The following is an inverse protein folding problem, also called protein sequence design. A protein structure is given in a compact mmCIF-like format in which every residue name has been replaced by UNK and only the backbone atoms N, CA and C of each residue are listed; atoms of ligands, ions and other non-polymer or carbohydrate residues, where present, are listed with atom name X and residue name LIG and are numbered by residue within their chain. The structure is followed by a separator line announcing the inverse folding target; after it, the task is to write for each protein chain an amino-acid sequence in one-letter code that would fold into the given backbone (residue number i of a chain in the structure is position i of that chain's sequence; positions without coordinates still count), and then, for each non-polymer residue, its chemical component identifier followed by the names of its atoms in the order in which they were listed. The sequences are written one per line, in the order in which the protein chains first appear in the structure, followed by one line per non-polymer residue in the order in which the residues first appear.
data_IF_586169567082
#
_entry.id   IF_586169567082
#
_cell.length_a   1.000
_cell.length_b   1.000
_cell.length_c   1.000
_cell.angle_alpha   90.00
_cell.angle_beta   90.00
_cell.angle_gamma   90.00
#
_symmetry.space_group_name_H-M   'P 1'
#
loop_
_entity.id
_entity.type
_entity.pdbx_description
1 polymer ?
#
# COMPACT_ATOMS: atom_id res chain seq x y z
N UNK A 1 17.68 -18.13 -27.85
CA UNK A 1 16.83 -19.06 -26.65
C UNK A 1 16.71 -18.16 -25.73
N UNK A 2 17.54 -17.11 -25.53
CA UNK A 2 17.36 -16.02 -24.28
C UNK A 2 15.74 -15.28 -24.13
N UNK A 3 15.25 -15.00 -25.08
CA UNK A 3 13.96 -14.22 -24.99
C UNK A 3 12.65 -14.91 -23.91
N UNK A 4 12.91 -16.13 -23.65
CA UNK A 4 11.82 -17.21 -22.57
C UNK A 4 11.97 -16.56 -21.41
N UNK A 5 13.51 -16.61 -20.93
CA UNK A 5 13.89 -16.72 -19.66
C UNK A 5 13.47 -14.94 -19.14
N UNK A 6 13.95 -14.08 -19.51
CA UNK A 6 13.36 -12.93 -19.35
C UNK A 6 11.91 -12.51 -19.30
N UNK A 7 10.86 -12.79 -20.49
CA UNK A 7 9.55 -12.98 -20.34
C UNK A 7 8.77 -13.40 -19.30
N UNK A 8 9.03 -14.62 -18.54
CA UNK A 8 9.02 -15.34 -17.47
C UNK A 8 9.49 -14.49 -16.40
N UNK A 9 10.50 -13.56 -16.13
CA UNK A 9 11.08 -13.36 -14.76
C UNK A 9 10.06 -11.57 -14.69
N UNK A 10 9.67 -11.11 -16.46
CA UNK A 10 8.76 -9.65 -16.11
C UNK A 10 7.36 -10.47 -15.64
N UNK A 11 6.21 -11.46 -15.86
CA UNK A 11 5.42 -12.13 -15.57
C UNK A 11 5.20 -12.64 -14.46
N UNK A 12 6.49 -13.20 -13.57
CA UNK A 12 6.60 -13.19 -11.58
C UNK A 12 6.35 -11.72 -10.79
N UNK A 13 7.59 -11.04 -11.79
CA UNK A 13 7.47 -10.01 -11.27
C UNK A 13 6.07 -8.99 -11.16
N UNK A 14 5.47 -9.14 -12.26
CA UNK A 14 3.92 -8.46 -12.54
C UNK A 14 3.20 -9.51 -11.56
N UNK A 15 2.98 -10.80 -11.62
CA UNK A 15 2.48 -11.63 -9.94
C UNK A 15 2.80 -11.07 -8.81
N UNK A 16 4.43 -10.98 -8.57
CA UNK A 16 4.59 -10.09 -7.07
C UNK A 16 3.64 -9.14 -6.75
N UNK A 17 3.67 -8.04 -8.40
CA UNK A 17 2.94 -6.94 -8.20
C UNK A 17 1.56 -7.11 -7.60
N UNK A 18 1.13 -7.55 -8.00
CA UNK A 18 -0.50 -8.07 -7.77
C UNK A 18 -0.81 -8.55 -6.20
N UNK A 19 0.42 -9.53 -5.61
CA UNK A 19 0.76 -9.97 -4.25
C UNK A 19 0.57 -8.69 -3.57
N UNK A 20 1.29 -7.57 -3.53
CA UNK A 20 1.68 -6.52 -2.76
C UNK A 20 0.12 -6.03 -3.04
N UNK A 21 -0.19 -5.40 -3.84
CA UNK A 21 -1.57 -4.94 -4.19
C UNK A 21 -2.79 -5.30 -2.89
N UNK A 22 -3.10 -6.81 -3.57
CA UNK A 22 -3.76 -7.58 -2.98
C UNK A 22 -3.61 -7.32 -1.14
N UNK A 23 -1.79 -7.59 -0.85
CA UNK A 23 -1.92 -6.73 0.28
C UNK A 23 -2.20 -5.25 1.13
N UNK A 24 -1.70 -4.83 0.49
CA UNK A 24 -2.21 -2.92 0.94
C UNK A 24 -3.49 -2.71 0.63
N UNK A 25 -4.83 -3.20 0.09
CA UNK A 25 -6.29 -3.24 0.30
C UNK A 25 -6.92 -4.26 1.28
N UNK A 26 -6.18 -5.06 1.66
CA UNK A 26 -6.80 -6.27 2.66
C UNK A 26 -6.26 -6.34 3.98
N UNK A 27 -4.99 -6.03 4.28
CA UNK A 27 -4.46 -6.09 5.43
C UNK A 27 -5.44 -4.75 6.56
N UNK A 28 -5.80 -4.25 6.03
CA UNK A 28 -6.48 -3.12 7.15
C UNK A 28 -7.88 -3.29 7.71
N UNK A 29 -8.44 -4.02 6.63
CA UNK A 29 -9.38 -4.69 6.72
C UNK A 29 -9.91 -5.93 7.69
N UNK A 30 -8.29 -6.71 7.42
CA UNK A 30 -8.77 -8.00 8.10
C UNK A 30 -8.27 -7.76 9.92
N UNK A 31 -7.37 -6.42 9.58
CA UNK A 31 -7.21 -6.05 11.12
C UNK A 31 -8.31 -5.27 12.05
N UNK A 32 -9.14 -4.58 11.15
CA UNK A 32 -10.20 -3.75 11.92
C UNK A 32 -10.53 -4.31 13.19
N UNK A 33 -10.97 -5.58 13.38
CA UNK A 33 -11.96 -5.79 14.37
C UNK A 33 -10.32 -5.88 15.79
N UNK A 34 -9.52 -6.96 15.46
CA UNK A 34 -7.96 -6.38 16.34
C UNK A 34 -7.52 -5.13 16.75
N UNK A 35 -7.31 -4.27 15.60
CA UNK A 35 -7.17 -2.71 15.66
C UNK A 35 -8.32 -1.91 16.79
N UNK A 36 -9.50 -2.29 16.15
CA UNK A 36 -10.29 -1.63 17.51
C UNK A 36 -10.22 -1.88 18.75
N UNK A 37 -10.08 -3.37 18.93
CA UNK A 37 -9.70 -4.26 20.39
C UNK A 37 -8.23 -3.44 21.10
N UNK A 38 -7.26 -3.52 20.52
CA UNK A 38 -6.06 -3.14 21.06
C UNK A 38 -6.15 -1.51 21.16
N UNK A 39 -6.68 -0.65 20.37
CA UNK A 39 -6.44 0.93 20.23
C UNK A 39 -7.76 1.38 20.68
N UNK A 40 -8.66 0.97 20.88
CA UNK A 40 -10.13 1.41 21.35
C UNK A 40 -10.61 2.27 20.15
N UNK A 41 -10.21 2.75 18.67
CA UNK A 41 -10.60 2.99 17.57
C UNK A 41 -12.05 2.34 17.53
N UNK A 42 -12.50 3.48 16.90
CA UNK A 42 -13.82 3.27 16.30
C UNK A 42 -14.56 2.80 15.16
N UNK A 43 -15.37 2.25 14.92
CA UNK A 43 -15.57 1.28 13.44
C UNK A 43 -15.67 3.02 12.52
N UNK A 44 -16.31 3.80 12.62
CA UNK A 44 -16.50 4.64 11.63
C UNK A 44 -14.49 5.33 11.84
N UNK A 45 -13.55 5.12 12.46
CA UNK A 45 -12.49 5.45 12.28
C UNK A 45 -11.97 4.39 10.99
N UNK A 46 -12.16 3.24 11.49
CA UNK A 46 -11.53 2.06 10.83
C UNK A 46 -12.05 2.40 9.49
N UNK A 47 -13.42 2.81 8.79
CA UNK A 47 -13.89 3.05 8.29
C UNK A 47 -13.72 4.52 7.35
N UNK A 48 -12.99 4.94 7.52
CA UNK A 48 -12.54 6.14 7.19
C UNK A 48 -11.14 5.95 6.56
N UNK A 49 -10.51 4.71 7.11
CA UNK A 49 -8.97 4.32 6.88
C UNK A 49 -8.87 3.79 5.48
N UNK A 50 -9.96 2.75 5.73
CA UNK A 50 -10.49 2.16 4.32
C UNK A 50 -10.72 3.18 3.53
N UNK A 51 -11.85 3.89 3.20
CA UNK A 51 -12.08 5.21 2.47
C UNK A 51 -10.44 6.15 2.00
N UNK A 52 -9.70 6.79 2.90
CA UNK A 52 -8.52 6.54 2.40
C UNK A 52 -7.38 5.87 2.07
N UNK A 53 -7.34 5.01 2.38
CA UNK A 53 -6.94 3.98 0.99
C UNK A 53 -7.29 3.56 -0.60
N UNK A 54 -8.51 3.76 -0.55
CA UNK A 54 -9.10 4.04 -2.24
C UNK A 54 -8.54 5.03 -2.57
N UNK A 55 -9.34 6.31 -1.92
CA UNK A 55 -9.00 7.53 -2.44
C UNK A 55 -7.25 8.07 -2.77
N UNK A 56 -6.65 7.33 -1.75
CA UNK A 56 -5.19 7.76 -2.40
C UNK A 56 -4.77 6.46 -3.78
N UNK A 57 -5.34 5.57 -3.66
CA UNK A 57 -4.97 5.08 -4.44
C UNK A 57 -5.16 5.40 -5.77
N UNK A 58 -6.68 5.98 -5.81
CA UNK A 58 -6.96 6.97 -6.97
C UNK A 58 -6.44 7.85 -7.36
N UNK A 59 -6.07 8.42 -6.57
CA UNK A 59 -5.09 9.69 -6.93
C UNK A 59 -3.62 9.41 -7.20
N UNK A 60 -3.04 8.46 -6.50
CA UNK A 60 -1.75 8.13 -7.20
C UNK A 60 -1.89 7.27 -8.23
N UNK A 61 -3.11 6.74 -9.01
CA UNK A 61 -3.15 6.41 -10.38
C UNK A 61 -3.29 7.46 -11.43
N UNK A 62 -4.15 8.38 -11.22
CA UNK A 62 -4.11 9.69 -11.84
C UNK A 62 -2.91 10.54 -11.83
N UNK A 63 -1.97 10.71 -10.52
CA UNK A 63 -1.30 11.18 -11.03
C UNK A 63 -0.30 10.63 -11.74
N UNK A 64 0.26 9.52 -11.48
CA UNK A 64 1.41 8.32 -11.96
C UNK A 64 0.71 8.16 -13.41
N UNK A 65 -0.36 7.77 -13.98
CA UNK A 65 -0.62 7.30 -15.24
C UNK A 65 0.34 8.22 -15.81
N UNK A 66 0.02 9.95 -16.17
CA UNK A 66 0.81 11.13 -16.68
C UNK A 66 2.57 10.89 -16.89
N UNK A 67 2.85 10.30 -15.55
CA UNK A 67 3.95 10.14 -15.29
C UNK A 67 5.11 9.22 -15.92
N UNK A 68 4.00 8.22 -15.91
CA UNK A 68 4.16 7.06 -16.24
C UNK A 68 4.51 6.54 -17.87
N UNK A 69 3.28 7.49 -18.48
CA UNK A 69 3.58 7.75 -20.23
C UNK A 69 4.45 8.35 -20.36
N UNK A 70 5.18 9.38 -20.04
CA UNK A 70 6.22 10.33 -20.13
C UNK A 70 7.75 9.72 -19.60
N UNK A 71 7.82 8.84 -18.41
CA UNK A 71 9.12 8.33 -17.93
C UNK A 71 9.24 6.91 -17.91
N UNK A 72 8.47 6.29 -18.75
CA UNK A 72 8.30 5.02 -19.01
C UNK A 72 7.57 4.18 -17.46
N UNK A 73 7.28 3.18 -17.64
CA UNK A 73 6.81 2.74 -15.83
C UNK A 73 7.67 1.61 -15.26
N UNK A 74 8.58 1.36 -15.79
CA UNK A 74 9.87 0.94 -15.17
C UNK A 74 10.41 1.44 -13.77
N UNK A 75 10.63 2.40 -13.58
CA UNK A 75 11.16 2.90 -12.47
C UNK A 75 10.20 3.25 -11.33
N UNK A 76 9.17 3.14 -11.90
CA UNK A 76 7.50 2.82 -11.12
C UNK A 76 7.52 1.95 -10.26
N UNK A 77 7.35 0.36 -11.14
CA UNK A 77 7.46 -0.65 -10.77
C UNK A 77 8.28 -1.15 -9.87
N UNK A 78 9.46 -0.38 -10.18
CA UNK A 78 10.79 -0.80 -9.01
C UNK A 78 10.44 -0.25 -7.52
N UNK A 79 10.51 1.09 -7.87
CA UNK A 79 9.79 1.84 -6.53
C UNK A 79 8.43 1.41 -5.55
N UNK A 80 7.64 1.12 -6.59
CA UNK A 80 6.37 0.06 -5.47
C UNK A 80 6.64 -0.04 -4.61
N UNK A 81 7.12 -1.71 -4.18
CA UNK A 81 7.80 -2.64 -3.31
C UNK A 81 8.25 -1.21 -2.16
N UNK A 82 9.37 -1.23 -2.91
CA UNK A 82 9.75 -0.38 -1.69
C UNK A 82 8.90 0.76 -0.88
N UNK A 83 8.44 1.03 -1.60
CA UNK A 83 7.34 1.93 -0.81
C UNK A 83 5.86 1.46 -0.06
N UNK A 84 6.04 0.61 -0.56
CA UNK A 84 4.47 -0.44 0.16
C UNK A 84 5.31 -1.13 1.36
N UNK A 85 6.22 -2.01 1.50
CA UNK A 85 7.05 -2.08 2.39
C UNK A 85 7.72 -1.19 3.79
N UNK A 86 8.20 0.23 3.04
CA UNK A 86 8.53 1.35 3.97
C UNK A 86 6.69 1.82 5.14
N UNK A 87 5.67 1.67 3.93
CA UNK A 87 4.55 1.93 4.68
C UNK A 87 3.62 0.87 5.42
N UNK A 88 4.14 -0.43 5.41
CA UNK A 88 3.67 -1.80 6.17
C UNK A 88 4.42 -1.12 7.79
N UNK A 89 5.60 -1.47 7.56
CA UNK A 89 6.80 -1.18 7.78
C UNK A 89 6.33 -0.32 8.93
N UNK A 90 6.20 1.14 8.96
CA UNK A 90 5.64 2.14 9.74
C UNK A 90 3.80 2.04 10.25
N UNK A 91 3.23 1.05 9.20
CA UNK A 91 1.69 0.63 10.03
C UNK A 91 2.29 -0.31 11.04
N UNK A 92 2.72 -1.12 11.11
CA UNK A 92 3.37 -2.01 12.64
C UNK A 92 4.01 -1.65 13.90
N UNK A 93 4.50 -0.51 13.48
CA UNK A 93 5.79 0.07 14.62
C UNK A 93 4.74 1.21 14.93
N UNK A 94 3.55 2.06 14.32
CA UNK A 94 2.87 2.84 14.85
C UNK A 94 2.29 3.36 16.06
N UNK A 95 1.96 2.07 17.04
CA UNK A 95 1.50 2.12 18.17
C UNK A 95 2.92 2.19 18.73
N UNK A 96 3.91 2.27 18.69
CA UNK A 96 5.27 2.33 19.42
C UNK A 96 5.71 4.08 19.69
N UNK A 97 5.35 4.91 18.30
CA UNK A 97 5.98 5.77 17.70
C UNK A 97 4.87 7.28 18.00
N UNK A 98 3.64 7.04 17.46
CA UNK A 98 2.87 7.88 17.68
C UNK A 98 1.90 8.08 18.95
N UNK A 99 1.99 9.13 19.73
CA UNK A 99 1.34 9.84 20.97
C UNK A 99 -0.49 9.06 20.72
N UNK A 100 -0.95 9.68 19.08
CA UNK A 100 -2.33 9.36 18.56
C UNK A 100 -1.92 8.36 17.23
N UNK A 101 -2.27 7.52 18.19
CA UNK A 101 -1.95 5.76 16.93
C UNK A 101 -3.03 5.91 15.84
N UNK A 102 -4.29 6.58 15.74
CA UNK A 102 -5.01 6.80 14.62
C UNK A 102 -4.80 7.69 13.56
N UNK A 103 -3.29 8.73 14.10
CA UNK A 103 -3.22 9.90 13.04
C UNK A 103 -1.83 8.93 12.65
N UNK A 104 -0.90 7.78 12.81
CA UNK A 104 0.33 6.96 12.50
C UNK A 104 -0.11 6.15 11.76
N UNK A 105 -1.81 5.06 11.62
CA UNK A 105 -2.47 4.33 10.75
C UNK A 105 -2.78 4.93 9.32
N UNK A 106 -3.48 6.22 9.76
CA UNK A 106 -3.14 6.94 8.44
C UNK A 106 -1.99 7.60 7.97
N UNK A 107 -1.46 8.23 8.39
CA UNK A 107 -0.02 8.26 7.62
C UNK A 107 0.52 7.11 7.02
N UNK A 108 0.55 5.76 7.40
CA UNK A 108 1.01 4.89 7.10
C UNK A 108 0.24 4.20 5.67
N UNK A 109 -1.16 4.49 5.73
CA UNK A 109 -2.33 4.48 4.66
C UNK A 109 -2.31 5.20 3.45
N UNK A 110 -1.78 6.03 4.00
CA UNK A 110 -1.40 7.11 2.77
C UNK A 110 -0.27 6.65 1.98
N UNK A 111 0.95 6.24 3.06
CA UNK A 111 2.23 5.85 2.11
C UNK A 111 2.51 4.24 1.41
N UNK A 112 1.90 3.53 1.91
CA UNK A 112 1.61 2.45 1.23
C UNK A 112 0.52 2.01 -0.22
N UNK A 113 -0.89 3.12 -0.01
CA UNK A 113 -1.54 3.15 -0.87
C UNK A 113 -0.94 4.15 -2.13
#
# INVERSE_FOLDING_TARGET
MTKNVFYRKTILSCYLGFVIQAATVNITPILFLTLREMYNISFEQLGFLTFINFITQVACDLIFSKAADKYGFRPFILATPLVATAGFFLFAITPFIFNNVYLGFVISTIIFA
#
